data_IF_627447335127
#
_entry.id   IF_627447335127
#
_cell.length_a   1.000
_cell.length_b   1.000
_cell.length_c   1.000
_cell.angle_alpha   90.00
_cell.angle_beta   90.00
_cell.angle_gamma   90.00
#
_symmetry.space_group_name_H-M   'P 1'
#
loop_
_entity.id
_entity.type
_entity.pdbx_description
1 polymer ?
#
# COMPACT_ATOMS: atom_id res chain seq x y z
N UNK A 1 15.19 11.26 -3.13
CA UNK A 1 15.11 9.91 -2.28
C UNK A 1 15.48 8.17 -2.66
N UNK A 2 15.69 7.47 -2.25
CA UNK A 2 15.78 6.25 -2.86
C UNK A 2 17.21 6.19 -4.09
N UNK A 3 17.10 6.36 -4.90
CA UNK A 3 17.65 6.31 -5.77
C UNK A 3 18.84 7.11 -6.07
N UNK A 4 18.72 8.74 -6.12
CA UNK A 4 19.58 9.67 -6.49
C UNK A 4 19.36 10.82 -5.37
N UNK A 5 19.23 10.14 -3.80
CA UNK A 5 19.31 11.27 -2.34
C UNK A 5 18.76 12.55 -2.75
N UNK A 6 17.96 13.05 -3.90
CA UNK A 6 17.00 14.13 -3.56
C UNK A 6 16.23 14.73 -2.55
N UNK A 7 15.58 15.77 -2.38
CA UNK A 7 15.30 15.99 -0.75
C UNK A 7 13.65 16.25 -1.93
N UNK A 8 12.80 15.05 -1.40
CA UNK A 8 11.25 14.89 -2.33
C UNK A 8 10.39 15.97 -1.34
N UNK A 9 10.72 16.64 -0.07
CA UNK A 9 9.95 17.72 0.83
C UNK A 9 10.08 19.43 0.02
N UNK A 10 10.89 19.24 -0.87
CA UNK A 10 11.25 20.80 -1.70
C UNK A 10 10.12 20.71 -2.86
N UNK A 11 8.98 21.72 -3.08
CA UNK A 11 8.25 21.62 -4.01
C UNK A 11 9.30 21.81 -5.09
N UNK A 12 10.64 22.22 -5.91
CA UNK A 12 10.93 22.63 -6.62
C UNK A 12 11.60 21.08 -7.18
N UNK A 13 11.74 20.43 -6.28
CA UNK A 13 12.70 19.16 -6.39
C UNK A 13 11.57 18.37 -7.17
N UNK A 14 10.30 18.43 -6.73
CA UNK A 14 8.76 17.40 -7.59
C UNK A 14 8.52 18.21 -8.46
N UNK A 15 8.61 19.53 -8.38
CA UNK A 15 8.13 19.94 -10.24
C UNK A 15 9.12 19.64 -11.19
N UNK A 16 10.56 19.46 -10.71
CA UNK A 16 11.41 19.11 -11.94
C UNK A 16 11.14 17.43 -11.98
N UNK A 17 10.71 16.89 -11.14
CA UNK A 17 10.54 15.12 -10.86
C UNK A 17 9.25 15.01 -12.13
N UNK A 18 8.09 15.59 -11.57
CA UNK A 18 7.11 15.78 -12.79
C UNK A 18 6.84 15.87 -14.49
N UNK A 19 7.84 17.54 -14.47
CA UNK A 19 8.32 17.54 -15.37
C UNK A 19 9.36 16.54 -16.14
N UNK A 20 10.50 16.21 -14.89
CA UNK A 20 11.26 15.05 -16.38
C UNK A 20 10.26 13.43 -17.17
N UNK A 21 8.93 13.58 -16.51
CA UNK A 21 7.89 12.29 -16.99
C UNK A 21 6.60 12.80 -17.97
N UNK A 22 7.32 13.96 -18.47
CA UNK A 22 6.12 15.13 -19.22
C UNK A 22 4.78 15.40 -18.89
N UNK A 23 5.13 15.59 -17.25
CA UNK A 23 3.84 16.67 -16.73
C UNK A 23 3.86 18.05 -16.75
N UNK A 24 2.87 19.11 -16.62
CA UNK A 24 3.01 19.97 -16.11
C UNK A 24 3.40 20.14 -14.72
N UNK A 25 5.31 20.11 -14.49
CA UNK A 25 5.84 20.24 -13.05
C UNK A 25 5.02 21.14 -12.17
N UNK A 26 4.70 22.82 -12.46
CA UNK A 26 4.74 23.15 -12.05
C UNK A 26 2.90 23.69 -11.72
N UNK A 27 2.47 23.49 -12.42
CA UNK A 27 1.18 23.40 -11.95
C UNK A 27 0.11 21.68 -11.43
N UNK A 28 1.05 20.67 -11.04
CA UNK A 28 1.01 19.50 -10.35
C UNK A 28 1.34 19.89 -9.00
N UNK A 29 2.24 20.83 -8.31
CA UNK A 29 2.76 21.72 -7.54
C UNK A 29 1.89 22.34 -6.71
N UNK A 30 1.32 23.30 -7.40
CA UNK A 30 -0.04 23.98 -7.64
C UNK A 30 -0.88 23.71 -6.72
N UNK A 31 -1.31 22.58 -7.93
CA UNK A 31 -2.44 21.95 -7.27
C UNK A 31 -2.12 21.06 -6.20
N UNK A 32 -1.37 20.35 -5.73
CA UNK A 32 -1.26 19.46 -4.73
C UNK A 32 -1.29 20.48 -3.24
N UNK A 33 -0.46 21.95 -3.64
CA UNK A 33 -0.35 22.27 -2.46
C UNK A 33 -1.85 23.11 -2.15
N UNK A 34 -2.65 24.04 -3.58
CA UNK A 34 -3.87 24.65 -3.02
C UNK A 34 -5.21 23.79 -3.49
N UNK A 35 -5.42 22.81 -4.14
CA UNK A 35 -6.45 21.74 -4.47
C UNK A 35 -6.89 21.20 -3.27
N UNK A 36 -8.08 21.63 -2.56
CA UNK A 36 -8.46 20.80 -1.27
C UNK A 36 -9.03 19.62 -1.71
N UNK A 37 -9.62 19.73 -2.66
CA UNK A 37 -10.56 18.15 -3.31
C UNK A 37 -9.22 17.12 -3.24
N UNK A 38 -8.15 17.02 -3.90
CA UNK A 38 -6.87 16.43 -4.05
C UNK A 38 -6.52 15.88 -2.45
N UNK A 39 -6.35 16.95 -2.08
CA UNK A 39 -5.78 16.30 -0.44
C UNK A 39 -6.96 16.15 0.26
N UNK A 40 -8.27 16.10 -0.04
CA UNK A 40 -9.41 15.19 0.72
C UNK A 40 -9.55 13.89 0.20
N UNK A 41 -9.61 13.60 -1.67
CA UNK A 41 -9.54 12.31 -1.99
C UNK A 41 -8.17 11.61 -1.05
N UNK A 42 -6.89 12.33 -1.40
CA UNK A 42 -5.77 11.35 -0.29
C UNK A 42 -6.48 10.87 1.44
N UNK A 43 -6.65 11.88 2.12
CA UNK A 43 -6.89 11.36 3.16
C UNK A 43 -8.39 10.87 3.01
N UNK A 44 -9.15 10.27 2.31
CA UNK A 44 -10.25 9.68 2.38
C UNK A 44 -9.85 8.25 1.53
N UNK A 45 -8.70 7.75 0.77
CA UNK A 45 -8.22 6.94 0.65
C UNK A 45 -7.56 6.07 1.60
N UNK A 46 -6.64 6.98 2.86
CA UNK A 46 -6.36 6.67 3.30
C UNK A 46 -6.68 5.69 4.60
N UNK A 47 -8.04 6.97 4.45
CA UNK A 47 -9.23 6.31 5.53
C UNK A 47 -9.89 5.12 5.49
N UNK A 48 -10.27 5.02 3.82
CA UNK A 48 -10.39 3.87 3.20
C UNK A 48 -9.50 2.49 3.85
N UNK A 49 -8.67 2.63 3.42
CA UNK A 49 -7.43 1.60 3.58
C UNK A 49 -7.39 1.28 4.87
N UNK A 50 -7.01 1.71 5.90
CA UNK A 50 -7.11 1.60 7.48
C UNK A 50 -8.12 1.16 7.64
N UNK A 51 -9.91 1.77 7.08
CA UNK A 51 -10.85 1.16 7.25
C UNK A 51 -10.70 -0.46 6.60
N UNK A 52 -10.46 -0.99 5.56
CA UNK A 52 -10.35 -2.30 4.87
C UNK A 52 -9.52 -3.00 6.04
N UNK A 53 -8.40 -2.73 7.04
CA UNK A 53 -7.94 -3.69 7.49
C UNK A 53 -6.19 -3.46 7.37
N UNK A 54 -6.06 -2.31 6.74
CA UNK A 54 -4.14 -2.64 5.90
C UNK A 54 -3.50 -1.57 7.26
N UNK A 55 -2.56 -2.05 7.69
CA UNK A 55 -1.93 -1.98 8.82
C UNK A 55 -0.37 -1.45 8.66
N UNK A 56 0.02 -1.70 7.56
CA UNK A 56 1.42 -0.89 6.44
C UNK A 56 1.26 -1.58 5.25
N UNK A 57 2.96 -0.33 4.93
CA UNK A 57 2.98 -0.20 3.59
C UNK A 57 4.26 -1.35 2.71
N UNK A 58 4.12 -1.18 1.53
CA UNK A 58 3.09 -1.62 0.66
C UNK A 58 2.66 -3.10 1.03
N UNK A 59 0.94 -2.98 0.89
CA UNK A 59 0.09 -3.70 0.90
C UNK A 59 -0.50 -3.98 -0.31
N UNK A 60 -0.77 -5.05 -0.73
CA UNK A 60 -1.63 -5.35 -2.04
C UNK A 60 -2.92 -5.99 -1.77
N UNK A 61 -4.13 -5.88 -2.02
CA UNK A 61 -5.16 -6.85 -1.99
C UNK A 61 -5.51 -7.48 -3.33
N UNK A 62 -6.12 -8.41 -3.17
CA UNK A 62 -6.88 -9.42 -4.46
C UNK A 62 -8.14 -9.92 -3.82
N UNK A 63 -9.03 -9.63 -4.52
CA UNK A 63 -10.65 -10.23 -4.01
C UNK A 63 -10.59 -10.33 -2.54
N UNK A 64 -10.45 -9.10 -2.04
CA UNK A 64 -10.86 -8.98 -0.47
C UNK A 64 -9.61 -9.67 0.34
N UNK A 65 -8.21 -9.93 -0.53
CA UNK A 65 -7.13 -10.80 0.61
C UNK A 65 -6.27 -9.70 0.52
N UNK A 66 -5.65 -9.42 1.65
CA UNK A 66 -4.42 -8.55 1.80
C UNK A 66 -3.24 -9.41 1.99
N UNK A 67 -1.98 -8.63 1.06
CA UNK A 67 -0.65 -9.47 0.66
C UNK A 67 0.12 -7.83 1.29
N UNK A 68 0.81 -8.47 2.64
CA UNK A 68 1.74 -7.26 3.05
C UNK A 68 3.02 -7.32 3.14
N UNK A 69 3.65 -6.83 2.33
CA UNK A 69 5.09 -6.75 1.99
C UNK A 69 5.22 -6.30 0.71
N UNK A 70 7.28 -6.69 1.01
CA UNK A 70 7.34 -5.64 -0.73
C UNK A 70 7.05 -6.95 -1.69
N UNK A 71 7.49 -6.48 -2.92
CA UNK A 71 6.54 -7.08 -4.00
C UNK A 71 7.49 -8.59 -4.35
N UNK A 72 8.82 -8.85 -4.15
CA UNK A 72 9.53 -9.63 -3.99
C UNK A 72 8.96 -10.45 -3.04
N UNK A 73 8.52 -10.31 -1.76
CA UNK A 73 7.84 -11.38 -0.81
C UNK A 73 6.44 -11.70 -1.48
N UNK A 74 5.93 -10.89 -1.48
CA UNK A 74 4.31 -11.15 -1.88
C UNK A 74 4.08 -11.72 -3.24
N UNK A 75 4.72 -11.44 -3.93
CA UNK A 75 4.38 -11.69 -5.96
C UNK A 75 4.13 -13.01 -5.69
N UNK A 76 4.83 -13.82 -5.40
CA UNK A 76 4.28 -15.47 -5.65
C UNK A 76 3.08 -16.18 -4.64
N UNK A 77 2.46 -15.59 -3.84
CA UNK A 77 1.97 -15.39 -3.24
C UNK A 77 0.51 -15.43 -3.88
N UNK A 78 0.81 -14.26 -4.18
CA UNK A 78 -0.54 -12.88 -4.99
C UNK A 78 -0.58 -13.92 -6.48
N UNK A 79 0.55 -14.31 -7.18
CA UNK A 79 0.23 -15.79 -8.34
C UNK A 79 -0.85 -16.79 -7.91
N UNK A 80 -0.36 -17.21 -7.08
CA UNK A 80 -1.19 -18.08 -6.58
C UNK A 80 -2.20 -18.25 -5.99
N UNK A 81 -2.39 -17.26 -5.36
CA UNK A 81 -3.98 -16.63 -5.53
C UNK A 81 -4.92 -16.64 -6.75
N UNK A 82 -4.08 -16.13 -7.50
CA UNK A 82 -5.11 -15.32 -8.37
C UNK A 82 -4.88 -16.92 -9.29
N UNK A 83 -4.14 -18.06 -9.48
CA UNK A 83 -4.33 -19.13 -10.64
C UNK A 83 -5.19 -20.20 -9.66
N UNK A 84 -5.46 -19.98 -8.42
CA UNK A 84 -6.73 -21.05 -7.20
C UNK A 84 -5.33 -21.76 -7.21
N UNK A 85 -3.92 -21.45 -6.72
CA UNK A 85 -2.91 -22.54 -6.30
C UNK A 85 -2.65 -22.07 -5.05
N UNK A 86 -3.56 -21.47 -4.09
CA UNK A 86 -3.39 -20.61 -2.73
C UNK A 86 -2.89 -22.08 -1.98
N UNK A 87 -1.51 -21.82 -1.27
CA UNK A 87 -1.51 -23.49 -0.45
C UNK A 87 -2.23 -23.47 0.68
N UNK A 88 -2.81 -21.98 0.97
CA UNK A 88 -3.63 -21.81 2.16
C UNK A 88 -5.19 -21.79 1.58
N UNK A 89 -5.81 -23.19 1.97
CA UNK A 89 -7.39 -23.41 1.40
C UNK A 89 -7.90 -23.27 2.57
N UNK A 90 -9.57 -23.15 2.44
CA UNK A 90 -10.59 -22.85 3.30
C UNK A 90 -10.15 -24.08 4.68
N UNK A 91 -9.67 -25.05 4.47
CA UNK A 91 -9.85 -26.71 5.44
C UNK A 91 -8.59 -25.99 5.87
N UNK A 92 -7.74 -25.52 5.59
CA UNK A 92 -5.99 -25.10 6.31
C UNK A 92 -6.21 -24.48 7.24
N UNK A 93 -7.07 -23.10 6.66
CA UNK A 93 -7.51 -21.77 7.54
C UNK A 93 -8.18 -22.19 8.39
N UNK A 94 -9.53 -22.90 8.38
CA UNK A 94 -10.45 -23.43 9.31
C UNK A 94 -9.29 -24.25 10.39
N UNK A 95 -8.59 -25.14 10.50
CA UNK A 95 -7.92 -25.53 11.05
C UNK A 95 -6.99 -24.87 12.03
N UNK A 96 -6.32 -23.76 11.67
CA UNK A 96 -5.72 -23.19 12.48
C UNK A 96 -6.21 -22.12 12.88
N UNK A 97 -7.40 -21.33 12.40
CA UNK A 97 -8.20 -20.45 13.51
C UNK A 97 -8.48 -20.93 14.83
N UNK A 98 -9.12 -22.54 14.80
CA UNK A 98 -9.43 -23.30 16.39
C UNK A 98 -8.21 -23.62 16.95
N UNK A 99 -6.67 -23.10 16.77
CA UNK A 99 -5.50 -23.27 17.73
C UNK A 99 -5.82 -22.76 18.79
N UNK A 100 -6.07 -22.98 19.75
CA UNK A 100 -5.70 -22.34 21.06
C UNK A 100 -4.30 -21.18 21.22
N UNK A 101 -4.09 -20.36 21.46
CA UNK A 101 -2.71 -19.92 21.16
C UNK A 101 -2.17 -19.96 22.96
N UNK A 102 -1.34 -20.31 23.05
CA UNK A 102 -0.20 -21.47 23.69
C UNK A 102 0.42 -20.61 24.65
N UNK A 103 0.34 -19.16 24.23
CA UNK A 103 1.05 -18.02 25.26
C UNK A 103 0.63 -16.56 24.85
N UNK A 104 -0.15 -15.81 26.08
CA UNK A 104 -0.18 -14.22 25.73
C UNK A 104 0.77 -13.15 26.63
N UNK A 105 0.65 -12.41 26.40
CA UNK A 105 1.50 -11.64 26.43
C UNK A 105 0.48 -10.37 27.80
N UNK A 106 0.89 -10.46 28.73
CA UNK A 106 -0.39 -9.96 30.15
C UNK A 106 0.03 -8.47 29.75
N UNK A 107 -0.79 -7.54 29.81
CA UNK A 107 -0.94 -6.45 29.38
C UNK A 107 -1.00 -5.41 30.76
#
# INVERSE_FOLDING_TARGET
>A
AWQNGRDISNADVVSEIASSVGLDGKECVNAAMNDQVLKDRLRIQTEEAIAAGVFGVPTTTVDGEHFWGSEADTMSHIEAKILGKDPIDSAVFARWSTIAASAGRKR
#
